data_IF_336233557421
#
_entry.id   IF_336233557421
#
_cell.length_a   1.000
_cell.length_b   1.000
_cell.length_c   1.000
_cell.angle_alpha   90.00
_cell.angle_beta   90.00
_cell.angle_gamma   90.00
#
_symmetry.space_group_name_H-M   'P 1'
#
loop_
_entity.id
_entity.type
_entity.pdbx_description
1 polymer ?
#
# COMPACT_ATOMS: atom_id res chain seq x y z
N UNK A 1 3.37 -21.10 23.30
CA UNK A 1 4.25 -22.25 22.83
C UNK A 1 3.91 -22.80 21.28
N UNK A 2 2.87 -23.53 21.36
CA UNK A 2 2.64 -23.90 20.08
C UNK A 2 2.87 -23.00 18.58
N UNK A 3 2.21 -21.61 19.24
CA UNK A 3 2.46 -20.72 17.87
C UNK A 3 3.09 -20.17 17.49
N UNK A 4 3.83 -20.23 18.81
CA UNK A 4 5.89 -19.91 18.51
C UNK A 4 6.28 -20.69 17.73
N UNK A 5 6.23 -22.27 18.05
CA UNK A 5 7.12 -22.84 17.54
C UNK A 5 6.33 -23.03 15.62
N UNK A 6 5.54 -22.72 15.72
CA UNK A 6 5.14 -22.60 14.05
C UNK A 6 5.33 -21.47 13.26
N UNK A 7 5.55 -19.85 13.95
CA UNK A 7 6.15 -19.11 13.55
C UNK A 7 7.26 -19.25 13.21
N UNK A 8 8.25 -20.02 13.92
CA UNK A 8 9.83 -20.04 14.12
C UNK A 8 10.20 -20.96 12.47
N UNK A 9 9.11 -22.28 12.15
CA UNK A 9 9.00 -22.62 10.97
C UNK A 9 9.23 -21.56 9.35
N UNK A 10 8.47 -20.57 9.20
CA UNK A 10 9.25 -19.73 8.44
C UNK A 10 8.64 -19.68 7.18
N UNK A 11 7.10 -20.29 6.89
CA UNK A 11 6.90 -20.81 5.60
C UNK A 11 5.35 -19.46 5.28
N UNK A 12 4.49 -19.20 6.10
CA UNK A 12 3.20 -18.50 6.24
C UNK A 12 2.80 -17.66 7.40
N UNK A 13 1.95 -16.58 6.73
CA UNK A 13 1.06 -15.50 8.08
C UNK A 13 0.63 -16.68 9.13
N UNK A 14 0.64 -16.42 10.46
CA UNK A 14 0.16 -17.12 11.50
C UNK A 14 -1.14 -16.42 12.10
N UNK A 15 -1.77 -17.11 11.70
CA UNK A 15 -3.57 -16.43 12.14
C UNK A 15 -3.97 -17.14 13.19
N UNK A 16 -4.51 -16.74 14.45
CA UNK A 16 -5.07 -16.77 15.52
C UNK A 16 -6.14 -15.83 15.13
N UNK A 17 -7.28 -16.68 16.42
CA UNK A 17 -8.73 -15.99 16.95
C UNK A 17 -8.22 -16.09 18.42
N UNK A 18 -8.49 -14.64 19.01
CA UNK A 18 -9.26 -14.54 20.45
C UNK A 18 -10.53 -13.78 20.80
N UNK A 19 -11.27 -14.75 22.21
CA UNK A 19 -12.11 -14.20 22.71
C UNK A 19 -11.84 -12.78 23.04
N UNK A 20 -12.65 -11.74 23.15
CA UNK A 20 -12.33 -10.30 23.67
C UNK A 20 -13.80 -9.68 23.13
N UNK A 21 -14.39 -9.73 24.70
CA UNK A 21 -15.83 -9.42 25.06
C UNK A 21 -16.79 -9.90 24.14
N UNK A 22 -17.10 -11.43 24.37
CA UNK A 22 -17.99 -12.46 23.47
C UNK A 22 -17.77 -12.38 21.70
N UNK A 23 -17.23 -11.63 21.57
CA UNK A 23 -16.44 -12.36 20.03
C UNK A 23 -15.56 -12.51 19.67
N UNK A 24 -15.47 -13.37 18.91
CA UNK A 24 -14.33 -13.68 18.01
C UNK A 24 -13.08 -13.31 17.12
N UNK A 25 -12.20 -12.15 17.25
CA UNK A 25 -11.80 -11.09 16.68
C UNK A 25 -10.42 -11.96 16.20
N UNK A 26 -10.19 -11.88 14.62
CA UNK A 26 -9.35 -12.84 13.76
C UNK A 26 -8.15 -11.47 14.25
N UNK A 27 -6.98 -12.14 14.32
CA UNK A 27 -5.81 -11.29 13.95
C UNK A 27 -4.98 -11.86 13.36
N UNK A 28 -3.78 -10.88 12.51
CA UNK A 28 -2.58 -11.18 12.11
C UNK A 28 -1.40 -10.63 12.66
N UNK A 29 -0.44 -12.02 12.78
CA UNK A 29 0.91 -11.31 13.54
C UNK A 29 1.64 -10.94 12.73
N UNK A 30 2.00 -9.58 13.01
CA UNK A 30 2.82 -8.74 12.18
C UNK A 30 4.49 -8.73 12.73
N UNK A 31 4.79 -9.18 13.67
CA UNK A 31 6.54 -9.34 14.18
C UNK A 31 6.03 -10.65 15.64
N UNK A 32 7.06 -11.22 15.54
CA UNK A 32 7.21 -11.87 17.07
C UNK A 32 8.88 -12.04 17.25
N UNK A 33 8.72 -11.55 18.18
CA UNK A 33 10.22 -11.59 19.38
C UNK A 33 10.50 -12.47 20.62
N UNK A 34 11.38 -13.15 20.69
CA UNK A 34 11.55 -13.91 22.43
C UNK A 34 12.78 -12.54 23.04
N UNK A 35 11.77 -12.49 24.17
CA UNK A 35 12.37 -12.15 25.18
C UNK A 35 12.42 -12.71 26.50
N UNK A 36 14.05 -12.68 27.09
CA UNK A 36 14.56 -14.04 28.59
C UNK A 36 14.57 -13.04 29.38
N UNK A 37 12.96 -13.13 29.99
CA UNK A 37 12.75 -12.32 31.55
C UNK A 37 13.74 -12.77 32.32
N UNK A 38 14.42 -13.89 32.70
CA UNK A 38 15.59 -14.74 33.93
C UNK A 38 16.14 -15.38 32.81
N UNK A 39 18.12 -15.48 33.50
CA UNK A 39 18.54 -16.74 32.74
C UNK A 39 18.43 -17.75 33.44
N UNK A 40 18.12 -18.62 32.53
CA UNK A 40 17.79 -20.21 32.27
C UNK A 40 16.26 -20.43 32.62
N UNK A 41 15.03 -18.99 32.36
CA UNK A 41 13.74 -19.21 32.28
C UNK A 41 13.62 -19.20 30.71
N UNK A 42 12.54 -20.23 30.30
CA UNK A 42 11.80 -20.11 29.06
C UNK A 42 11.56 -18.48 28.45
N UNK A 43 11.95 -18.31 27.47
CA UNK A 43 11.59 -16.95 26.74
C UNK A 43 10.11 -16.59 27.05
N UNK A 44 9.69 -15.43 27.02
CA UNK A 44 8.53 -14.58 26.44
C UNK A 44 8.40 -14.36 25.61
N UNK A 45 7.55 -14.93 24.70
CA UNK A 45 7.11 -14.19 23.27
C UNK A 45 6.32 -13.28 23.38
N UNK A 46 7.05 -12.04 22.69
CA UNK A 46 6.00 -10.79 22.42
C UNK A 46 5.68 -10.78 20.68
N UNK A 47 4.67 -10.73 20.66
CA UNK A 47 3.60 -10.83 19.19
C UNK A 47 3.50 -9.09 18.77
N UNK A 48 3.39 -8.70 17.92
CA UNK A 48 2.58 -7.27 17.21
C UNK A 48 1.93 -7.82 16.64
N UNK A 49 0.69 -7.37 17.05
CA UNK A 49 -1.09 -8.12 15.62
C UNK A 49 -1.83 -6.95 15.36
N UNK A 50 -2.27 -7.36 14.09
CA UNK A 50 -3.06 -6.10 13.73
C UNK A 50 -4.55 -6.88 14.14
N UNK A 51 -5.58 -6.23 14.26
CA UNK A 51 -6.13 -6.56 15.13
C UNK A 51 -7.36 -6.42 13.60
N UNK A 52 -7.93 -7.30 12.82
CA UNK A 52 -9.14 -7.39 11.35
C UNK A 52 -10.53 -6.98 11.79
N UNK A 53 -11.27 -6.42 11.57
CA UNK A 53 -12.63 -5.89 11.65
C UNK A 53 -13.32 -6.71 10.83
N UNK A 54 -14.63 -7.08 11.76
CA UNK A 54 -15.62 -7.71 10.96
C UNK A 54 -16.11 -8.08 9.49
N UNK A 55 -15.90 -6.86 8.82
CA UNK A 55 -15.94 -6.31 7.83
C UNK A 55 -14.89 -7.62 6.92
N UNK A 56 -13.66 -7.31 7.60
CA UNK A 56 -12.14 -8.15 6.84
C UNK A 56 -12.29 -9.54 7.00
N UNK A 57 -13.28 -9.92 7.91
CA UNK A 57 -13.46 -11.16 8.28
C UNK A 57 -14.84 -11.90 7.39
N UNK A 58 -15.64 -11.00 6.86
CA UNK A 58 -17.04 -10.98 6.70
C UNK A 58 -16.27 -11.65 5.04
N UNK A 59 -15.28 -11.12 4.06
CA UNK A 59 -14.49 -11.27 2.86
C UNK A 59 -14.27 -12.52 2.98
N UNK A 60 -13.37 -13.52 4.20
CA UNK A 60 -12.92 -14.50 3.56
C UNK A 60 -14.21 -15.58 4.32
N UNK A 61 -15.39 -15.26 4.57
CA UNK A 61 -16.23 -16.78 4.79
C UNK A 61 -16.95 -16.73 3.66
N UNK A 62 -17.01 -15.61 2.60
CA UNK A 62 -17.47 -16.14 0.99
C UNK A 62 -16.40 -17.35 0.55
N UNK A 63 -16.94 -18.63 0.55
CA UNK A 63 -16.12 -19.74 -0.32
C UNK A 63 -16.21 -19.64 -1.77
N UNK A 64 -15.58 -19.94 -2.77
CA UNK A 64 -15.69 -20.31 -4.01
C UNK A 64 -16.22 -19.20 -5.16
N UNK A 65 -15.38 -18.31 -5.28
CA UNK A 65 -14.94 -17.88 -6.44
C UNK A 65 -13.19 -18.26 -6.48
N UNK A 66 -12.57 -19.49 -7.19
CA UNK A 66 -11.44 -20.05 -7.62
C UNK A 66 -10.40 -18.53 -8.14
N UNK A 67 -10.49 -17.44 -7.63
CA UNK A 67 -9.51 -16.83 -8.52
C UNK A 67 -8.46 -16.91 -7.25
N UNK A 68 -6.88 -17.41 -8.08
CA UNK A 68 -6.00 -17.37 -6.79
C UNK A 68 -5.53 -15.88 -6.45
N UNK A 69 -5.03 -15.81 -5.10
CA UNK A 69 -4.56 -14.76 -5.08
C UNK A 69 -3.98 -13.75 -6.47
N UNK A 70 -3.97 -12.89 -6.24
CA UNK A 70 -3.18 -11.78 -7.40
C UNK A 70 -1.70 -12.44 -7.18
N UNK A 71 -1.00 -13.18 -8.20
CA UNK A 71 0.67 -13.32 -7.56
C UNK A 71 1.56 -11.73 -8.32
N UNK A 72 0.58 -11.11 -8.83
CA UNK A 72 0.99 -9.95 -9.50
C UNK A 72 -0.12 -8.25 -9.32
N UNK A 73 0.67 -7.42 -9.11
CA UNK A 73 0.08 -6.35 -9.44
C UNK A 73 -0.48 -6.01 -10.58
N UNK A 74 -0.31 -6.93 -11.85
CA UNK A 74 -1.14 -6.27 -13.50
C UNK A 74 -2.26 -6.92 -13.31
N UNK A 75 -2.85 -5.64 -14.12
CA UNK A 75 -4.10 -5.90 -14.49
C UNK A 75 -4.77 -5.07 -13.40
N UNK A 76 -4.33 -4.90 -12.20
CA UNK A 76 -4.91 -4.39 -10.63
C UNK A 76 -4.88 -2.67 -10.81
N UNK A 77 -6.02 -2.32 -10.53
CA UNK A 77 -6.69 -0.84 -10.15
C UNK A 77 -7.03 -0.81 -8.63
N UNK A 78 -5.90 0.34 -8.12
CA UNK A 78 -6.22 1.06 -6.82
C UNK A 78 -7.03 2.27 -6.89
N UNK A 79 -7.77 2.49 -5.75
CA UNK A 79 -8.98 3.58 -5.39
C UNK A 79 -8.54 4.03 -4.53
N UNK A 80 -8.03 5.31 -4.27
CA UNK A 80 -8.24 6.09 -3.02
C UNK A 80 -9.95 5.98 -2.31
N UNK A 81 -10.04 5.64 -1.13
CA UNK A 81 -11.08 6.03 -0.12
C UNK A 81 -11.88 6.84 -0.32
N UNK A 82 -13.01 7.53 -0.84
CA UNK A 82 -13.81 8.21 -1.06
C UNK A 82 -13.78 9.18 -2.63
N UNK A 83 -13.23 8.96 -3.09
CA UNK A 83 -12.27 9.27 -4.75
C UNK A 83 -13.60 8.73 -5.55
N UNK A 84 -13.21 7.34 -5.58
CA UNK A 84 -13.61 6.31 -6.41
C UNK A 84 -12.56 6.15 -8.00
N UNK A 85 -12.88 5.49 -8.89
CA UNK A 85 -11.96 4.91 -9.92
C UNK A 85 -12.01 6.44 -10.51
N UNK A 86 -10.88 6.70 -11.33
CA UNK A 86 -10.51 8.10 -11.99
C UNK A 86 -9.73 9.18 -10.80
N UNK A 87 -10.31 9.60 -9.61
CA UNK A 87 -9.58 10.53 -8.92
C UNK A 87 -8.00 9.70 -8.08
N UNK A 88 -7.37 10.37 -8.73
CA UNK A 88 -6.24 9.88 -8.95
C UNK A 88 -5.81 8.53 -8.11
N UNK A 89 -6.59 7.48 -8.94
CA UNK A 89 -6.29 6.08 -8.86
C UNK A 89 -5.40 5.72 -9.22
N UNK A 90 -4.81 4.75 -9.12
CA UNK A 90 -3.67 4.16 -9.94
C UNK A 90 -4.16 2.85 -10.53
N UNK A 91 -3.05 3.07 -12.15
CA UNK A 91 -3.20 1.64 -12.93
C UNK A 91 -1.79 1.01 -13.32
N UNK A 92 -2.06 -0.30 -12.59
CA UNK A 92 -1.12 -1.10 -12.92
C UNK A 92 -1.19 -1.90 -14.34
N UNK A 93 -1.91 -2.15 -15.56
CA UNK A 93 -1.61 -2.26 -16.02
C UNK A 93 -1.35 -3.57 -17.35
N UNK A 94 0.03 -3.44 -17.16
CA UNK A 94 1.01 -4.32 -17.99
C UNK A 94 2.20 -3.61 -17.29
N UNK A 95 3.51 -4.88 -17.47
CA UNK A 95 4.79 -4.75 -17.19
C UNK A 95 5.19 -3.21 -17.66
N UNK A 96 4.53 -3.34 -19.08
CA UNK A 96 5.01 -1.79 -19.80
C UNK A 96 4.27 -0.63 -19.88
N UNK A 97 3.00 -0.89 -18.57
CA UNK A 97 1.92 0.38 -18.94
C UNK A 97 1.62 0.49 -17.44
N UNK A 98 1.97 1.33 -16.62
CA UNK A 98 1.29 2.15 -15.43
C UNK A 98 0.74 3.61 -15.07
N UNK A 99 -0.08 4.38 -14.64
CA UNK A 99 -0.58 5.22 -14.84
C UNK A 99 -1.28 5.73 -13.54
N UNK A 100 -1.55 7.19 -13.75
CA UNK A 100 -2.43 7.60 -12.25
C UNK A 100 -3.59 7.94 -13.56
N UNK A 101 -4.90 7.56 -12.81
CA UNK A 101 -5.81 8.46 -13.73
C UNK A 101 -6.57 9.49 -12.90
N UNK A 102 -6.79 10.74 -13.70
CA UNK A 102 -7.42 11.63 -13.07
C UNK A 102 -8.88 12.16 -14.30
N UNK A 103 -9.31 11.09 -14.96
CA UNK A 103 -10.43 11.52 -15.65
C UNK A 103 -11.76 11.48 -14.53
N UNK A 104 -11.87 11.15 -13.44
CA UNK A 104 -12.88 11.79 -12.89
C UNK A 104 -13.29 13.08 -12.61
N UNK A 105 -14.44 13.48 -12.93
CA UNK A 105 -14.60 14.77 -12.72
C UNK A 105 -14.53 15.36 -11.46
N UNK A 106 -14.51 14.49 -10.37
CA UNK A 106 -14.07 15.21 -9.07
C UNK A 106 -12.75 15.63 -9.48
N UNK A 107 -12.17 15.04 -10.00
CA UNK A 107 -10.59 15.24 -10.48
C UNK A 107 -10.41 17.06 -10.14
N UNK A 108 -11.20 17.83 -11.65
CA UNK A 108 -11.34 18.78 -11.05
C UNK A 108 -10.97 19.80 -9.58
N UNK A 109 -10.89 19.45 -8.48
CA UNK A 109 -11.34 19.75 -7.28
C UNK A 109 -9.76 19.99 -6.69
N UNK A 110 -8.61 18.94 -7.47
CA UNK A 110 -7.49 19.34 -7.47
C UNK A 110 -7.07 20.73 -7.72
N UNK A 111 -5.43 21.09 -7.10
CA UNK A 111 -5.00 22.22 -7.90
C UNK A 111 -4.65 22.06 -9.13
N UNK A 112 -4.72 23.00 -10.31
CA UNK A 112 -4.21 23.49 -11.27
C UNK A 112 -2.85 23.35 -11.49
N UNK A 113 -2.02 22.61 -11.89
CA UNK A 113 -0.64 22.72 -12.38
C UNK A 113 0.00 24.26 -12.74
N UNK A 114 0.96 24.13 -11.98
CA UNK A 114 1.64 25.58 -11.81
C UNK A 114 1.43 26.45 -13.07
N UNK A 115 1.76 26.18 -14.18
CA UNK A 115 1.35 26.64 -15.35
C UNK A 115 -0.29 26.94 -15.34
N UNK A 116 -1.09 26.67 -14.48
CA UNK A 116 -2.33 26.94 -14.67
C UNK A 116 -3.23 25.92 -15.45
N UNK A 117 -2.89 24.92 -16.49
CA UNK A 117 -3.85 23.56 -16.58
C UNK A 117 -3.72 22.68 -15.74
N UNK A 118 -5.74 22.02 -16.46
CA UNK A 118 -5.44 20.98 -15.13
C UNK A 118 -4.71 19.84 -14.98
N UNK A 119 -4.08 18.49 -14.36
CA UNK A 119 -3.77 17.63 -14.63
C UNK A 119 -4.46 16.95 -15.68
N UNK A 120 -3.15 15.93 -16.81
CA UNK A 120 -3.44 15.51 -17.77
C UNK A 120 -5.03 13.92 -16.89
N UNK A 121 -6.02 14.04 -18.31
CA UNK A 121 -6.38 12.64 -17.85
C UNK A 121 -5.72 10.99 -17.57
N UNK A 122 -4.69 11.06 -18.00
CA UNK A 122 -3.74 9.89 -17.77
C UNK A 122 -2.45 10.52 -17.46
N UNK A 123 -1.50 10.39 -16.16
CA UNK A 123 -0.10 10.59 -16.08
C UNK A 123 0.56 9.05 -16.36
N UNK A 124 1.28 8.89 -17.04
CA UNK A 124 1.83 7.56 -17.39
C UNK A 124 3.31 7.87 -15.97
N UNK A 125 3.26 6.63 -15.12
CA UNK A 125 4.68 5.77 -14.74
C UNK A 125 5.88 5.73 -15.21
N UNK A 126 7.14 6.08 -15.78
CA UNK A 126 8.10 5.98 -16.20
C UNK A 126 9.35 5.25 -14.91
N UNK A 127 10.36 4.78 -15.59
CA UNK A 127 11.44 4.39 -14.68
C UNK A 127 10.77 3.12 -13.55
N UNK A 128 9.78 2.48 -14.22
CA UNK A 128 9.51 1.31 -13.12
C UNK A 128 9.72 -0.09 -12.95
N UNK A 129 9.47 -0.77 -12.00
CA UNK A 129 9.40 -1.82 -11.90
C UNK A 129 8.56 -2.54 -10.44
N UNK A 130 8.42 -3.58 -10.17
CA UNK A 130 7.58 -4.26 -9.01
C UNK A 130 8.21 -5.61 -8.59
N UNK A 131 8.45 -5.69 -7.12
CA UNK A 131 9.27 -6.99 -7.20
C UNK A 131 8.43 -7.86 -6.12
N UNK A 132 7.93 -8.71 -6.50
CA UNK A 132 6.72 -9.60 -5.75
C UNK A 132 7.40 -10.29 -4.60
N UNK A 133 8.54 -10.37 -4.22
CA UNK A 133 9.09 -10.89 -3.39
C UNK A 133 8.73 -10.31 -2.13
N UNK A 134 8.70 -8.71 -2.00
CA UNK A 134 8.74 -7.27 -1.74
C UNK A 134 7.35 -6.78 -1.84
N UNK A 135 6.83 -7.75 -2.40
CA UNK A 135 5.31 -6.57 -2.93
C UNK A 135 5.28 -5.18 -3.22
N UNK A 136 5.87 -4.49 -3.44
CA UNK A 136 7.02 -3.14 -3.55
C UNK A 136 6.80 -2.93 -5.28
N UNK A 137 6.09 -1.63 -5.77
CA UNK A 137 6.37 -1.41 -6.92
C UNK A 137 6.71 0.09 -6.59
N UNK A 138 8.36 0.55 -7.61
CA UNK A 138 8.31 1.52 -7.59
C UNK A 138 8.56 2.34 -8.94
N UNK A 139 8.19 3.72 -9.29
CA UNK A 139 8.05 4.19 -10.59
C UNK A 139 8.14 6.04 -10.40
N UNK A 140 8.67 6.58 -11.15
CA UNK A 140 8.62 8.01 -11.10
C UNK A 140 7.28 8.41 -12.28
N UNK A 141 6.97 9.69 -11.52
CA UNK A 141 6.22 10.49 -12.61
C UNK A 141 6.77 12.22 -12.71
N UNK A 142 7.09 12.11 -14.31
CA UNK A 142 7.89 13.73 -14.51
C UNK A 142 6.42 14.81 -14.60
N UNK A 143 6.42 16.03 -13.96
CA UNK A 143 5.41 16.68 -13.95
C UNK A 143 6.17 17.98 -15.62
N UNK A 144 7.34 17.54 -15.91
CA UNK A 144 7.78 18.42 -17.30
C UNK A 144 7.21 18.60 -17.74
N UNK A 145 6.93 19.91 -18.85
CA UNK A 145 8.34 20.92 -18.33
C UNK A 145 7.03 22.24 -17.61
N UNK A 146 6.35 21.46 -17.37
CA UNK A 146 6.12 22.14 -16.10
C UNK A 146 5.97 21.94 -14.77
N UNK A 147 5.76 21.89 -13.42
CA UNK A 147 5.90 21.25 -12.63
C UNK A 147 4.24 21.56 -12.11
N UNK A 148 4.05 20.39 -10.39
CA UNK A 148 2.77 20.82 -9.57
C UNK A 148 3.37 20.96 -8.42
N UNK A 149 2.47 21.59 -7.53
CA UNK A 149 2.53 22.95 -6.63
C UNK A 149 4.02 22.73 -6.01
N UNK A 150 4.45 22.67 -7.08
CA UNK A 150 6.32 23.81 -7.16
C UNK A 150 7.27 22.17 -7.29
N UNK A 151 6.32 20.58 -7.63
CA UNK A 151 7.09 19.50 -7.75
C UNK A 151 7.48 19.51 -9.22
N UNK A 152 8.80 19.08 -9.29
CA UNK A 152 8.44 18.70 -11.06
C UNK A 152 8.45 17.23 -11.08
N UNK A 153 9.27 16.49 -10.55
CA UNK A 153 9.14 15.35 -10.19
C UNK A 153 8.64 14.34 -8.69
N UNK A 154 8.20 13.08 -8.92
CA UNK A 154 7.61 12.27 -8.06
C UNK A 154 8.13 10.86 -8.33
N UNK A 155 8.72 10.47 -7.27
CA UNK A 155 9.39 8.91 -7.21
C UNK A 155 8.71 8.38 -6.21
N UNK A 156 8.21 7.52 -6.55
CA UNK A 156 6.49 6.75 -5.70
C UNK A 156 7.77 5.40 -5.68
N UNK A 157 7.03 4.87 -4.14
CA UNK A 157 7.53 3.44 -4.22
C UNK A 157 6.24 3.01 -2.86
N UNK A 158 5.63 2.32 -3.23
CA UNK A 158 4.53 1.59 -2.89
C UNK A 158 4.66 0.03 -2.40
N UNK A 159 4.06 -0.11 -1.53
CA UNK A 159 4.10 -1.68 -0.76
C UNK A 159 2.91 -2.55 -0.43
N UNK A 160 2.31 -3.10 -1.50
CA UNK A 160 1.15 -3.59 -1.00
C UNK A 160 0.75 -4.90 -0.17
N UNK A 161 -0.73 -4.96 0.17
CA UNK A 161 -0.80 -5.82 0.67
C UNK A 161 -0.69 -7.47 0.87
N UNK A 162 -0.94 -8.44 1.24
CA UNK A 162 -0.46 -9.94 1.06
C UNK A 162 -1.09 -10.58 -0.16
N UNK A 163 -1.89 -10.28 -0.01
CA UNK A 163 -3.38 -10.57 -1.03
C UNK A 163 -3.56 -9.60 -2.36
N UNK A 164 -2.70 -8.64 -1.91
CA UNK A 164 -2.43 -7.35 -3.05
C UNK A 164 -3.90 -6.95 -3.39
N UNK A 165 -4.43 -6.72 -2.12
CA UNK A 165 -5.83 -6.01 -2.09
C UNK A 165 -5.78 -3.98 -1.99
N UNK A 166 -4.79 -4.06 -1.43
CA UNK A 166 -4.37 -2.40 -0.75
C UNK A 166 -3.01 -1.72 -0.84
N UNK A 167 -2.82 -0.98 -0.78
CA UNK A 167 -1.62 0.06 -0.69
C UNK A 167 -1.61 0.08 1.06
N UNK A 168 -1.21 -0.83 1.59
CA UNK A 168 -0.66 -0.84 2.69
C UNK A 168 0.36 -0.08 3.27
N UNK A 169 1.43 0.49 2.84
CA UNK A 169 2.87 1.18 3.18
C UNK A 169 3.03 1.96 1.58
N UNK A 170 4.50 2.45 2.10
CA UNK A 170 5.45 3.39 0.88
C UNK A 170 5.62 5.20 1.48
N UNK A 171 6.06 5.66 0.42
CA UNK A 171 6.33 7.03 -0.03
C UNK A 171 6.25 7.49 -1.14
N UNK A 172 6.32 8.77 -1.48
CA UNK A 172 6.47 9.64 -2.66
C UNK A 172 7.33 10.08 -2.04
N UNK A 173 8.61 10.28 -2.62
CA UNK A 173 9.66 11.32 -2.61
C UNK A 173 9.35 12.59 -3.86
N UNK A 174 9.51 13.84 -3.08
CA UNK A 174 8.73 14.95 -4.39
C UNK A 174 10.24 15.41 -4.93
N UNK A 175 10.57 15.53 -5.67
CA UNK A 175 11.37 16.69 -6.60
C UNK A 175 11.40 18.31 -6.82
N UNK A 176 11.51 19.23 -5.86
CA UNK A 176 10.74 20.55 -6.88
C UNK A 176 11.70 20.79 -8.43
N UNK A 177 11.05 21.41 -8.69
CA UNK A 177 11.52 22.45 -9.69
C UNK A 177 12.26 23.27 -9.55
N UNK A 178 12.84 24.05 -8.58
CA UNK A 178 13.58 25.02 -7.77
C UNK A 178 14.54 24.31 -6.94
N UNK A 179 16.05 23.86 -7.18
CA UNK A 179 16.61 23.04 -6.92
C UNK A 179 17.54 23.72 -5.16
N UNK A 180 16.57 25.10 -5.28
CA UNK A 180 17.11 25.57 -3.69
C UNK A 180 15.85 25.28 -2.55
N UNK A 181 15.03 24.17 -3.07
CA UNK A 181 13.93 24.13 -2.37
C UNK A 181 14.30 22.50 -1.99
N UNK A 182 13.90 22.01 -0.81
CA UNK A 182 14.11 21.14 -0.27
C UNK A 182 13.18 19.99 -0.76
N UNK A 183 13.65 19.02 -0.73
CA UNK A 183 12.80 17.40 -1.18
C UNK A 183 12.29 16.83 -0.15
N UNK A 184 10.75 16.28 -0.14
CA UNK A 184 9.95 16.01 0.65
C UNK A 184 9.41 14.44 0.36
N UNK A 185 9.18 13.48 1.29
CA UNK A 185 8.51 12.45 1.51
C UNK A 185 7.31 12.77 2.30
N UNK A 186 6.24 11.86 1.06
CA UNK A 186 4.74 12.07 1.24
C UNK A 186 4.76 10.65 1.19
N UNK A 187 3.78 10.17 2.98
CA UNK A 187 3.65 8.90 3.05
C UNK A 187 1.81 8.59 2.57
N UNK A 188 1.66 7.57 2.11
CA UNK A 188 0.47 6.87 2.25
C UNK A 188 -0.23 6.48 3.55
N UNK A 189 -1.67 6.55 3.29
CA UNK A 189 -2.33 7.16 4.69
C UNK A 189 -2.00 8.36 5.93
N UNK A 190 -1.39 9.08 5.54
CA UNK A 190 -0.18 10.28 6.15
C UNK A 190 -1.28 11.61 5.23
N UNK A 191 -0.44 11.58 4.33
CA UNK A 191 -0.42 12.83 3.62
C UNK A 191 -1.21 11.95 2.19
N UNK A 192 -0.86 11.18 1.78
CA UNK A 192 -1.89 10.79 0.21
C UNK A 192 -3.19 9.86 0.88
N UNK A 193 -3.55 9.91 0.05
CA UNK A 193 -5.17 9.05 0.48
C UNK A 193 -4.97 7.48 1.24
N UNK A 194 -6.15 6.84 1.70
CA UNK A 194 -6.17 5.46 1.81
C UNK A 194 -6.48 4.60 0.92
N UNK A 195 -6.26 3.67 0.40
CA UNK A 195 -6.17 2.35 -0.49
C UNK A 195 -6.87 1.34 -0.23
#
# INVERSE_FOLDING_TARGET
VELARRVESGKVPHFGYTEVAQRRVGFRVLSLRSEVVKEGSDPLYVATVQMLADSDLSRMRTGAGEHPAPETIWGQVYVQTGGGLGFASYHFQSPDTCYISYESALSKTFPALDNGSQPPPKKLFEEFSYDPRTRTFKGVIDWSPSSWQGDQKWVYNMTFSADLDSIVAGKVHSVPADDKKPSKDLHFGVHLGRF
#
